data_IF_153338278408
#
_entry.id   IF_153338278408
#
_cell.length_a   1.000
_cell.length_b   1.000
_cell.length_c   1.000
_cell.angle_alpha   90.00
_cell.angle_beta   90.00
_cell.angle_gamma   90.00
#
_symmetry.space_group_name_H-M   'P 1'
#
loop_
_entity.id
_entity.type
_entity.pdbx_description
1 polymer ?
#
# COMPACT_ATOMS: atom_id res chain seq x y z
N UNK A 1 -1.50 -21.38 24.95
CA UNK A 1 -1.74 -20.41 25.66
C UNK A 1 -1.20 -18.90 24.44
N UNK A 2 -1.79 -18.15 23.98
CA UNK A 2 -1.80 -16.91 23.48
C UNK A 2 -1.14 -15.73 24.76
N UNK A 3 -0.06 -15.80 24.89
CA UNK A 3 0.57 -14.41 25.67
C UNK A 3 -0.65 -13.15 25.62
N UNK A 4 -0.54 -12.40 26.69
CA UNK A 4 -1.28 -11.21 26.62
C UNK A 4 -0.20 -10.52 26.19
N UNK A 5 -0.97 -9.73 25.11
CA UNK A 5 0.11 -8.85 23.76
C UNK A 5 -0.81 -7.80 23.82
N UNK A 6 -0.18 -6.70 24.03
CA UNK A 6 -0.63 -5.17 24.02
C UNK A 6 -0.34 -4.46 22.67
N UNK A 7 -1.68 -4.12 22.09
CA UNK A 7 -1.71 -3.78 21.07
C UNK A 7 -1.60 -2.20 20.90
N UNK A 8 -1.01 -1.29 20.00
CA UNK A 8 -1.01 0.32 19.85
C UNK A 8 -1.16 0.83 18.62
N UNK A 9 -2.12 2.10 18.53
CA UNK A 9 -2.12 2.36 17.13
C UNK A 9 -1.06 3.10 17.22
N UNK A 10 -0.33 3.49 16.18
CA UNK A 10 0.99 4.28 15.79
C UNK A 10 0.63 5.39 15.25
N UNK A 11 1.23 6.47 15.65
CA UNK A 11 0.42 7.98 14.78
C UNK A 11 1.17 7.96 13.79
N UNK A 12 -0.04 8.71 12.38
CA UNK A 12 0.55 8.56 11.31
C UNK A 12 2.00 9.02 10.93
N UNK A 13 2.40 10.04 11.48
CA UNK A 13 4.48 10.42 11.23
C UNK A 13 5.02 9.21 11.12
N UNK A 14 4.98 8.76 12.86
CA UNK A 14 5.58 7.94 13.23
C UNK A 14 5.49 6.47 11.83
N UNK A 15 4.79 6.00 11.46
CA UNK A 15 4.30 5.44 9.78
C UNK A 15 4.85 5.79 8.81
N UNK A 16 4.78 6.70 8.55
CA UNK A 16 5.30 7.50 7.80
C UNK A 16 6.99 7.13 8.21
N UNK A 17 7.82 7.58 9.22
CA UNK A 17 8.74 7.29 9.76
C UNK A 17 9.45 5.62 9.16
N UNK A 18 8.44 5.03 9.55
CA UNK A 18 8.57 3.60 9.54
C UNK A 18 8.68 3.08 7.95
N UNK A 19 7.50 3.51 7.39
CA UNK A 19 7.58 2.80 6.10
C UNK A 19 8.73 3.75 5.37
N UNK A 20 9.71 4.79 5.61
CA UNK A 20 10.93 5.11 4.97
C UNK A 20 12.05 4.47 5.34
N UNK A 21 11.79 3.54 6.50
CA UNK A 21 13.20 2.70 7.06
C UNK A 21 12.91 1.59 6.41
N UNK A 22 12.01 1.41 5.54
CA UNK A 22 11.90 -0.23 4.87
C UNK A 22 12.35 0.35 3.43
N UNK A 23 13.39 -1.04 2.39
CA UNK A 23 13.16 -0.63 1.31
C UNK A 23 12.15 -1.45 0.42
N UNK A 24 11.47 -2.49 1.16
CA UNK A 24 10.63 -3.49 0.05
C UNK A 24 9.46 -3.71 1.10
N UNK A 25 8.61 -3.88 0.88
CA UNK A 25 6.74 -3.96 1.04
C UNK A 25 6.15 -4.88 0.35
N UNK A 26 4.76 -4.98 1.04
CA UNK A 26 4.17 -5.64 -0.87
C UNK A 26 2.76 -4.77 -0.52
N UNK A 27 2.69 -5.18 -1.58
CA UNK A 27 1.28 -4.24 -2.70
C UNK A 27 0.10 -5.70 -2.85
N UNK A 28 -0.75 -5.17 -2.47
CA UNK A 28 -2.05 -5.75 -2.15
C UNK A 28 -3.71 -5.13 -3.01
N UNK A 29 -3.37 -5.70 -3.63
CA UNK A 29 -4.75 -5.32 -4.91
C UNK A 29 -5.49 -6.80 -5.63
N UNK A 30 -6.55 -6.29 -6.55
CA UNK A 30 -7.26 -7.15 -6.55
C UNK A 30 -7.16 -7.86 -8.13
N UNK A 31 -7.04 -8.95 -8.40
CA UNK A 31 -6.84 -9.94 -9.49
C UNK A 31 -7.45 -10.57 -10.08
N UNK A 32 -8.86 -10.51 -10.84
CA UNK A 32 -10.15 -11.26 -11.05
C UNK A 32 -10.64 -11.46 -9.97
N UNK A 33 -11.23 -10.35 -9.01
CA UNK A 33 -12.15 -10.52 -7.84
C UNK A 33 -11.31 -11.06 -6.84
N UNK A 34 -10.17 -11.69 -7.22
CA UNK A 34 -9.09 -12.80 -6.05
C UNK A 34 -7.84 -11.58 -5.45
N UNK A 35 -8.21 -12.00 -4.15
CA UNK A 35 -6.89 -10.88 -3.46
C UNK A 35 -5.65 -11.59 -3.85
N UNK A 36 -4.64 -10.51 -4.44
CA UNK A 36 -3.39 -10.81 -4.65
C UNK A 36 -2.18 -9.85 -3.93
N UNK A 37 -0.95 -10.60 -3.79
CA UNK A 37 -0.07 -9.85 -2.84
C UNK A 37 1.02 -10.07 -3.58
N UNK A 38 1.93 -8.60 -4.07
CA UNK A 38 2.89 -8.85 -4.45
C UNK A 38 4.21 -8.19 -3.79
N UNK A 39 5.50 -8.95 -2.95
CA UNK A 39 6.44 -8.17 -3.05
C UNK A 39 7.03 -7.23 -3.97
N UNK A 40 7.31 -6.22 -3.44
CA UNK A 40 7.95 -5.15 -4.34
C UNK A 40 8.89 -3.84 -3.47
N UNK A 41 10.23 -3.55 -4.42
CA UNK A 41 10.98 -1.86 -3.97
C UNK A 41 9.71 -1.16 -3.80
N UNK A 42 10.26 -0.28 -3.17
CA UNK A 42 9.25 1.43 -3.03
C UNK A 42 10.16 2.21 -2.65
N UNK A 43 9.18 3.68 -2.89
CA UNK A 43 9.85 5.05 -2.06
C UNK A 43 8.97 5.92 -1.84
N UNK A 44 8.92 5.88 -0.94
CA UNK A 44 8.28 7.42 -0.24
C UNK A 44 8.46 8.74 -0.69
N UNK A 45 7.61 9.04 -1.69
CA UNK A 45 7.95 10.40 -2.01
C UNK A 45 6.43 11.46 -1.32
N UNK A 46 6.85 12.20 -1.07
CA UNK A 46 5.88 13.24 -0.09
C UNK A 46 4.44 12.14 0.54
N UNK A 47 3.43 12.25 0.18
CA UNK A 47 2.46 11.16 0.47
C UNK A 47 1.92 10.49 -0.46
N UNK A 48 3.09 9.50 -1.73
CA UNK A 48 3.43 8.91 -2.97
C UNK A 48 3.75 7.66 -2.24
N UNK A 49 3.29 6.69 -2.38
CA UNK A 49 4.29 5.25 -2.54
C UNK A 49 4.38 5.11 -4.05
N UNK A 50 5.75 4.79 -4.64
CA UNK A 50 5.84 4.63 -6.04
C UNK A 50 7.14 3.57 -5.93
N UNK A 51 6.41 2.55 -7.01
CA UNK A 51 6.82 1.41 -6.89
C UNK A 51 6.76 0.68 -7.80
N UNK A 52 7.27 -0.37 -8.82
CA UNK A 52 7.06 -0.98 -9.78
C UNK A 52 5.74 -2.04 -10.36
N UNK A 53 4.90 -2.15 -11.62
CA UNK A 53 4.06 -2.58 -11.43
C UNK A 53 4.13 -4.62 -11.93
N UNK A 54 3.05 -4.98 -10.62
CA UNK A 54 3.25 -6.31 -10.93
C UNK A 54 2.78 -7.19 -12.36
N UNK A 55 3.41 -8.52 -12.87
CA UNK A 55 2.81 -9.03 -13.78
C UNK A 55 1.77 -9.13 -13.70
N UNK A 56 0.70 -9.05 -14.72
CA UNK A 56 -0.44 -9.31 -15.29
C UNK A 56 -1.52 -8.11 -14.52
N UNK A 57 -0.81 -6.91 -13.96
CA UNK A 57 -1.59 -6.31 -13.33
C UNK A 57 -2.65 -5.10 -13.91
N UNK A 58 -3.99 -4.83 -13.69
CA UNK A 58 -4.91 -4.16 -14.50
C UNK A 58 -5.20 -3.16 -13.77
N UNK A 59 -5.75 -2.15 -13.89
CA UNK A 59 -6.04 -1.22 -13.04
C UNK A 59 -6.87 0.18 -14.15
N UNK A 60 -8.12 0.26 -13.09
CA UNK A 60 -9.12 1.03 -13.52
C UNK A 60 -8.52 2.80 -12.48
N UNK A 61 -9.47 4.24 -13.12
CA UNK A 61 -9.21 5.16 -12.68
C UNK A 61 -10.06 5.19 -11.00
N UNK A 62 -9.54 5.61 -10.20
CA UNK A 62 -9.36 5.58 -9.01
C UNK A 62 -9.45 4.28 -7.86
N UNK A 63 -8.60 3.66 -8.78
CA UNK A 63 -8.78 2.03 -8.13
C UNK A 63 -7.87 1.77 -6.46
N UNK A 64 -8.70 1.91 -5.48
CA UNK A 64 -7.74 1.71 -4.43
C UNK A 64 -7.13 0.09 -3.77
N UNK A 65 -5.89 0.96 -4.06
CA UNK A 65 -4.77 -0.54 -3.41
C UNK A 65 -4.33 -0.68 -1.99
N UNK A 66 -3.85 -1.30 -1.50
CA UNK A 66 -2.87 -1.13 -0.14
C UNK A 66 -1.29 -1.46 -0.66
N UNK A 67 -0.63 -1.13 0.55
CA UNK A 67 0.64 -1.16 0.26
C UNK A 67 0.93 -1.69 1.78
N UNK A 68 1.42 -2.60 2.26
CA UNK A 68 1.73 -3.25 3.42
C UNK A 68 3.69 -3.21 3.86
N UNK A 69 3.78 -2.94 4.97
CA UNK A 69 5.24 -3.02 5.69
C UNK A 69 4.91 -3.45 6.93
N UNK A 70 6.27 -4.28 7.53
CA UNK A 70 6.25 -5.14 8.50
C UNK A 70 7.52 -5.19 9.01
N UNK A 71 8.11 -5.25 10.37
CA UNK A 71 9.11 -5.23 10.76
C UNK A 71 9.52 -6.77 11.08
N UNK A 72 10.35 -7.31 10.80
CA UNK A 72 10.53 -8.77 10.74
C UNK A 72 11.04 -9.45 12.55
N UNK A 73 11.11 -8.35 13.27
CA UNK A 73 11.99 -8.45 14.62
C UNK A 73 10.87 -7.56 15.31
N UNK A 74 10.54 -5.92 15.14
CA UNK A 74 9.58 -4.75 16.17
C UNK A 74 8.29 -4.98 16.41
N UNK A 75 7.63 -6.41 15.76
CA UNK A 75 6.31 -6.87 15.75
C UNK A 75 5.23 -5.39 15.33
N UNK A 76 5.45 -4.31 14.46
CA UNK A 76 5.13 -3.64 13.48
C UNK A 76 4.87 -3.99 12.58
N UNK A 77 3.41 -3.15 11.94
CA UNK A 77 3.19 -3.25 11.13
C UNK A 77 2.15 -1.86 10.50
N UNK A 78 2.86 -1.60 9.18
CA UNK A 78 2.18 -0.04 8.44
C UNK A 78 1.53 -0.60 7.35
N UNK A 79 0.25 0.07 6.53
CA UNK A 79 -0.07 -0.32 6.04
C UNK A 79 -1.39 1.31 5.58
N UNK A 80 -0.92 1.30 3.57
CA UNK A 80 -1.19 2.47 3.59
C UNK A 80 -2.10 2.05 2.40
N UNK A 81 -3.11 2.73 2.12
CA UNK A 81 -4.37 2.82 1.31
C UNK A 81 -4.77 3.82 0.27
N UNK A 82 -4.91 3.58 -0.71
CA UNK A 82 -5.44 4.92 -1.34
C UNK A 82 -5.20 4.61 -2.82
N UNK A 83 -5.89 5.32 -3.91
CA UNK A 83 -5.96 5.02 -5.32
C UNK A 83 -4.37 4.84 -6.05
N UNK A 84 -4.63 4.21 -6.81
CA UNK A 84 -3.05 3.76 -7.45
C UNK A 84 -2.94 4.73 -9.40
N UNK A 85 -2.04 5.09 -9.50
CA UNK A 85 -2.04 5.53 -10.85
C UNK A 85 -0.65 5.47 -11.97
N UNK A 86 -1.02 5.63 -13.11
CA UNK A 86 0.48 5.20 -13.54
C UNK A 86 1.05 6.73 -13.50
N UNK A 87 2.32 6.95 -13.46
CA UNK A 87 3.50 7.73 -13.38
C UNK A 87 3.62 8.23 -14.81
N UNK A 88 3.60 8.09 -15.71
CA UNK A 88 4.10 8.10 -17.01
C UNK A 88 2.99 8.46 -18.42
N UNK A 89 1.60 8.30 -17.81
CA UNK A 89 0.30 8.68 -18.72
C UNK A 89 -1.03 8.39 -17.55
N UNK A 90 -2.25 8.98 -17.98
CA UNK A 90 -3.24 9.46 -17.61
C UNK A 90 -3.73 7.99 -17.73
N UNK A 91 -4.60 7.51 -16.93
CA UNK A 91 -5.78 6.46 -17.32
C UNK A 91 -6.54 6.81 -17.50
N UNK A 92 -7.35 5.68 -18.70
CA UNK A 92 -9.04 6.35 -19.28
C UNK A 92 -9.87 7.28 -18.24
N UNK A 93 -10.49 8.09 -18.65
CA UNK A 93 -11.22 8.41 -17.48
C UNK A 93 -10.73 9.67 -16.54
N UNK A 94 -9.31 9.69 -16.26
CA UNK A 94 -9.12 10.97 -15.10
C UNK A 94 -9.05 12.61 -15.86
N UNK A 95 -9.98 12.49 -17.25
CA UNK A 95 -9.72 13.81 -17.62
C UNK A 95 -11.36 14.19 -17.17
N UNK A 96 -12.49 13.54 -16.49
CA UNK A 96 -13.99 14.39 -16.59
C UNK A 96 -14.29 14.69 -15.19
N UNK A 97 -14.51 15.64 -15.07
CA UNK A 97 -14.71 16.69 -14.33
C UNK A 97 -15.46 15.58 -12.58
N UNK A 98 -14.97 16.25 -11.36
CA UNK A 98 -15.69 15.83 -10.18
C UNK A 98 -16.84 15.64 -10.16
N UNK A 99 -17.28 14.13 -10.64
CA UNK A 99 -18.34 13.15 -10.09
C UNK A 99 -17.91 11.77 -10.19
N UNK A 100 -18.61 10.77 -9.43
CA UNK A 100 -18.31 9.60 -8.88
C UNK A 100 -18.51 9.04 -10.56
N UNK A 101 -16.90 8.67 -10.72
CA UNK A 101 -17.10 8.03 -12.04
C UNK A 101 -17.31 6.34 -12.13
N UNK A 102 -18.39 5.59 -12.09
CA UNK A 102 -18.57 4.41 -12.68
C UNK A 102 -17.50 3.92 -13.36
N UNK A 103 -16.78 2.47 -12.36
CA UNK A 103 -15.68 2.40 -12.93
C UNK A 103 -15.06 2.63 -14.13
N UNK A 104 -13.74 2.88 -14.82
CA UNK A 104 -13.47 2.68 -16.26
C UNK A 104 -13.15 0.96 -15.80
N UNK A 105 -13.27 1.03 -17.10
CA UNK A 105 -12.64 -0.48 -17.82
C UNK A 105 -11.31 -0.84 -17.33
N UNK A 106 -10.73 -1.97 -16.59
CA UNK A 106 -9.57 -1.69 -16.39
C UNK A 106 -8.76 -2.27 -17.65
N UNK A 107 -7.92 -1.46 -17.23
CA UNK A 107 -6.54 -1.64 -18.37
C UNK A 107 -5.53 -2.17 -18.01
N UNK A 108 -4.76 -3.34 -18.96
CA UNK A 108 -3.60 -4.04 -18.50
C UNK A 108 -2.35 -2.70 -18.53
N UNK A 109 -1.45 -3.00 -17.58
CA UNK A 109 -0.37 -2.34 -17.01
C UNK A 109 1.03 -3.16 -17.70
N UNK A 110 1.84 -2.88 -18.16
CA UNK A 110 2.96 -3.35 -18.56
C UNK A 110 3.81 -3.91 -17.42
N UNK A 111 4.22 -5.30 -17.53
CA UNK A 111 5.53 -5.07 -15.72
C UNK A 111 6.69 -4.54 -15.82
N UNK A 112 6.54 -3.70 -14.75
CA UNK A 112 7.51 -2.68 -14.26
C UNK A 112 7.43 -1.67 -14.88
N UNK A 113 6.37 -1.18 -14.95
CA UNK A 113 5.62 0.64 -15.67
C UNK A 113 5.27 1.08 -13.83
N UNK A 114 5.89 2.12 -14.01
CA UNK A 114 6.42 3.02 -12.77
C UNK A 114 4.70 3.29 -12.35
N UNK A 115 4.17 2.95 -11.13
CA UNK A 115 3.39 2.88 -10.60
C UNK A 115 3.26 4.00 -9.26
N UNK A 116 2.13 4.73 -8.55
CA UNK A 116 2.39 5.62 -7.86
C UNK A 116 0.76 5.30 -7.04
N UNK A 117 0.85 5.19 -5.55
CA UNK A 117 -0.11 5.04 -4.55
C UNK A 117 -0.28 6.36 -3.93
N UNK A 118 -1.44 6.88 -4.42
CA UNK A 118 -1.57 8.10 -3.24
C UNK A 118 -2.25 7.48 -2.01
N UNK A 119 -1.32 8.19 -0.85
CA UNK A 119 -1.58 7.47 0.22
C UNK A 119 -2.71 8.62 0.85
N UNK A 120 -3.84 7.83 1.01
CA UNK A 120 -5.18 8.63 1.12
C UNK A 120 -5.54 8.13 2.94
N UNK A 121 -5.20 6.91 3.43
CA UNK A 121 -5.51 6.50 4.85
C UNK A 121 -4.20 5.72 5.14
N UNK A 122 -3.51 5.98 6.62
CA UNK A 122 -2.33 5.29 6.75
C UNK A 122 -2.27 4.82 8.56
N UNK A 123 -2.25 3.46 8.03
CA UNK A 123 -3.00 2.87 9.45
C UNK A 123 -1.25 1.95 10.30
N UNK A 124 -1.31 2.12 11.28
CA UNK A 124 0.20 1.34 11.99
C UNK A 124 -0.32 0.66 13.34
N UNK A 125 -0.04 -0.48 13.70
CA UNK A 125 0.15 -1.29 14.90
C UNK A 125 1.53 -1.92 15.19
N UNK A 126 1.49 -1.31 16.60
CA UNK A 126 2.70 -2.07 17.34
C UNK A 126 2.19 -2.73 18.47
N UNK A 127 2.98 -4.12 18.46
CA UNK A 127 2.70 -5.11 19.48
C UNK A 127 3.69 -5.79 20.23
N UNK A 128 3.00 -5.22 21.80
CA UNK A 128 4.31 -5.67 22.62
C UNK A 128 4.25 -6.51 23.24
N UNK A 129 5.38 -7.23 22.81
CA UNK A 129 5.54 -8.78 23.95
C UNK A 129 5.94 -8.35 25.40
N UNK A 130 5.31 -8.62 26.21
CA UNK A 130 5.40 -8.90 27.87
C UNK A 130 7.13 -9.56 28.16
N UNK A 131 8.08 -8.93 28.63
CA UNK A 131 9.34 -9.39 28.66
C UNK A 131 8.88 -10.71 29.66
N UNK A 132 9.05 -11.79 29.63
CA UNK A 132 9.04 -12.50 30.49
C UNK A 132 10.57 -12.39 31.98
N UNK A 133 10.11 -11.45 33.06
CA UNK A 133 10.96 -11.66 34.22
C UNK A 133 11.36 -13.36 34.43
N UNK A 134 12.56 -13.45 34.27
CA UNK A 134 13.60 -14.20 34.46
C UNK A 134 13.54 -15.15 35.23
#
# INVERSE_FOLDING_TARGET
MLRPTRWTEIAPRDCESLLRSCATGRFLYTYLTLPAVQPTDFLLDGSRLLFLAPPRFRIAYGYVCSFHVQADDDAWTVTAHGPVSLQNRALPGAGRAAGIVEGGEPVAVEPNEPLALDVQLLVGHRLERYATSA
#
